data_IF_027270966299
#
_entry.id   IF_027270966299
#
_cell.length_a   1.000
_cell.length_b   1.000
_cell.length_c   1.000
_cell.angle_alpha   90.00
_cell.angle_beta   90.00
_cell.angle_gamma   90.00
#
_symmetry.space_group_name_H-M   'P 1'
#
loop_
_entity.id
_entity.type
_entity.pdbx_description
1 polymer ?
#
# COMPACT_ATOMS: atom_id res chain seq x y z
N UNK A 1 5.62 -12.42 -18.16
CA UNK A 1 6.90 -12.50 -17.42
C UNK A 1 6.45 -11.42 -16.28
N UNK A 2 5.88 -11.88 -14.96
CA UNK A 2 5.33 -12.62 -14.51
C UNK A 2 4.01 -12.04 -13.37
N UNK A 3 2.87 -12.38 -13.61
CA UNK A 3 1.50 -12.90 -12.78
C UNK A 3 1.80 -12.63 -11.15
N UNK A 4 2.06 -11.40 -10.58
CA UNK A 4 2.21 -11.91 -9.17
C UNK A 4 0.67 -11.34 -8.90
N UNK A 5 -0.64 -11.79 -8.27
CA UNK A 5 -2.07 -11.16 -7.50
C UNK A 5 -0.96 -10.91 -5.93
N UNK A 6 -1.96 -10.07 -5.92
CA UNK A 6 -1.28 -9.77 -4.05
C UNK A 6 -2.32 -11.01 -3.38
N UNK A 7 -1.90 -12.11 -2.00
CA UNK A 7 -2.42 -12.51 -1.86
C UNK A 7 -2.44 -11.73 -0.21
N UNK A 8 -3.56 -12.04 0.32
CA UNK A 8 -4.04 -11.39 1.60
C UNK A 8 -2.84 -11.49 2.66
N UNK A 9 -2.73 -9.90 3.55
CA UNK A 9 -2.18 -9.94 4.55
C UNK A 9 -2.08 -11.22 5.64
N UNK A 10 -1.22 -12.61 5.03
CA UNK A 10 -1.39 -13.71 6.20
C UNK A 10 -0.85 -13.80 8.06
N UNK A 11 -1.61 -13.86 8.45
CA UNK A 11 -2.08 -13.94 9.86
C UNK A 11 -0.40 -13.79 10.67
N UNK A 12 -0.70 -13.09 11.76
CA UNK A 12 -0.14 -12.60 13.01
C UNK A 12 1.23 -13.44 13.38
N UNK A 13 1.96 -12.71 13.76
CA UNK A 13 2.88 -12.25 15.03
C UNK A 13 2.82 -11.24 16.37
N UNK A 14 1.37 -10.42 15.81
CA UNK A 14 1.24 -9.61 16.95
C UNK A 14 -0.09 -8.88 16.47
N UNK A 15 -1.24 -9.56 17.10
CA UNK A 15 -1.81 -8.96 17.49
C UNK A 15 -2.20 -7.24 17.57
N UNK A 16 -2.56 -6.51 16.53
CA UNK A 16 -3.14 -4.92 16.66
C UNK A 16 -3.63 -4.63 15.73
N UNK A 17 -4.16 -3.75 15.67
CA UNK A 17 -5.48 -2.41 14.91
C UNK A 17 -3.99 -1.54 13.41
N UNK A 18 -4.17 -1.40 12.96
CA UNK A 18 -3.75 -0.74 11.69
C UNK A 18 -4.43 0.32 10.95
N UNK A 19 -4.04 1.31 10.49
CA UNK A 19 -4.56 2.10 9.74
C UNK A 19 -3.73 2.66 8.65
N UNK A 20 -4.46 1.97 7.30
CA UNK A 20 -3.69 2.37 6.57
C UNK A 20 -4.06 3.17 5.84
N UNK A 21 -2.91 4.31 5.21
CA UNK A 21 -3.60 5.72 4.13
C UNK A 21 -2.92 5.20 2.74
N UNK A 22 -3.84 4.57 1.87
CA UNK A 22 -3.64 4.06 0.42
C UNK A 22 -3.67 5.72 -0.33
N UNK A 23 -2.65 5.80 -1.31
CA UNK A 23 -3.27 6.76 -2.79
C UNK A 23 -2.85 5.99 -3.81
N UNK A 24 -3.63 5.68 -4.51
CA UNK A 24 -3.40 5.40 -5.90
C UNK A 24 -3.76 6.03 -7.20
N UNK A 25 -2.96 6.16 -8.03
CA UNK A 25 -3.17 6.80 -9.02
C UNK A 25 -4.92 6.14 -10.02
N UNK A 26 -5.24 7.25 -10.82
CA UNK A 26 -6.20 7.04 -11.87
C UNK A 26 -6.18 6.45 -12.83
N UNK A 27 -6.69 5.86 -13.27
CA UNK A 27 -6.98 4.86 -14.59
C UNK A 27 -7.83 5.60 -15.75
N UNK A 28 -7.30 6.73 -16.58
CA UNK A 28 -7.74 7.09 -17.77
C UNK A 28 -6.98 6.44 -18.68
N UNK A 29 -7.06 5.69 -19.43
CA UNK A 29 -6.13 5.20 -20.68
C UNK A 29 -5.62 6.59 -21.54
N UNK A 30 -4.57 6.47 -21.57
CA UNK A 30 -3.79 7.27 -22.26
C UNK A 30 -2.25 7.16 -22.10
N UNK A 31 -1.39 6.46 -23.13
CA UNK A 31 -0.24 6.37 -23.86
C UNK A 31 1.14 7.28 -22.87
N UNK A 32 2.20 6.23 -23.12
CA UNK A 32 3.54 6.24 -22.54
C UNK A 32 4.14 7.39 -22.93
N UNK A 33 5.17 7.96 -22.13
CA UNK A 33 6.45 8.18 -22.55
C UNK A 33 7.67 8.31 -21.83
N UNK A 34 8.87 8.29 -21.59
CA UNK A 34 9.67 7.61 -20.58
C UNK A 34 10.91 8.99 -20.45
N UNK A 35 11.32 9.16 -19.13
CA UNK A 35 12.38 9.68 -18.83
C UNK A 35 12.91 10.35 -17.75
N UNK A 36 13.24 10.92 -16.91
CA UNK A 36 14.73 11.05 -16.03
C UNK A 36 14.28 12.73 -15.62
N UNK A 37 14.56 12.45 -14.26
CA UNK A 37 15.63 13.13 -13.08
C UNK A 37 14.49 14.29 -12.68
N UNK A 38 14.54 14.37 -11.15
CA UNK A 38 15.09 15.69 -10.57
C UNK A 38 15.30 15.32 -8.96
N UNK A 39 16.54 15.50 -8.35
CA UNK A 39 16.71 16.12 -6.97
C UNK A 39 16.40 15.06 -6.22
N UNK A 40 18.17 14.50 -5.39
CA UNK A 40 18.48 13.67 -4.45
C UNK A 40 17.78 14.72 -2.53
N UNK A 41 17.04 13.98 -2.61
CA UNK A 41 16.64 13.81 -0.92
C UNK A 41 17.02 12.64 -0.75
N UNK A 42 18.34 12.64 0.09
CA UNK A 42 18.65 10.78 0.78
C UNK A 42 17.70 10.48 1.89
N UNK A 43 16.38 9.70 1.50
CA UNK A 43 16.18 8.95 1.92
C UNK A 43 16.61 7.27 1.85
N UNK A 44 17.31 6.59 2.78
CA UNK A 44 17.62 5.50 2.52
C UNK A 44 16.73 4.58 2.51
N UNK A 45 16.83 4.30 0.73
CA UNK A 45 16.06 3.11 0.16
C UNK A 45 16.69 1.83 1.14
N UNK A 46 15.96 1.29 1.49
CA UNK A 46 16.19 0.07 3.01
C UNK A 46 16.57 -1.06 1.35
N UNK A 47 17.63 -1.91 1.20
CA UNK A 47 17.28 -2.86 0.39
C UNK A 47 16.26 -4.09 0.59
N UNK A 48 14.98 -3.65 0.01
CA UNK A 48 13.77 -4.35 -0.17
C UNK A 48 14.21 -5.97 0.54
N UNK A 49 15.44 -6.63 -0.26
CA UNK A 49 15.80 -7.94 -0.10
C UNK A 49 15.61 -8.74 1.49
N UNK A 50 16.08 -7.35 2.18
CA UNK A 50 16.22 -8.32 3.71
C UNK A 50 14.52 -8.02 4.32
N UNK A 51 13.55 -7.30 3.84
CA UNK A 51 11.91 -7.60 4.49
C UNK A 51 11.58 -8.48 3.46
N UNK A 52 12.10 -9.60 2.22
CA UNK A 52 11.01 -10.28 1.53
C UNK A 52 11.66 -11.73 1.93
N UNK A 53 10.49 -12.35 2.53
CA UNK A 53 10.69 -14.35 2.68
C UNK A 53 9.91 -14.82 1.16
N UNK A 54 10.58 -15.10 0.52
CA UNK A 54 10.35 -15.74 -0.93
C UNK A 54 10.52 -16.94 -0.95
N UNK A 55 9.34 -17.95 -1.96
CA UNK A 55 9.13 -19.53 -1.98
C UNK A 55 10.71 -19.15 -2.78
N UNK A 56 11.59 -18.99 -3.50
CA UNK A 56 12.29 -19.20 -4.53
C UNK A 56 12.40 -17.44 -4.96
N UNK A 57 14.37 -17.59 -5.38
CA UNK A 57 15.06 -16.55 -5.66
C UNK A 57 14.62 -15.83 -6.93
N UNK A 58 13.89 -16.38 -8.01
CA UNK A 58 13.11 -15.75 -9.02
C UNK A 58 11.96 -15.09 -9.07
N UNK A 59 11.11 -15.25 -7.93
CA UNK A 59 9.76 -14.69 -6.97
C UNK A 59 10.41 -13.22 -6.47
N UNK A 60 11.35 -13.55 -5.73
CA UNK A 60 12.08 -12.81 -4.41
C UNK A 60 12.46 -11.54 -5.40
N UNK A 61 13.36 -11.78 -6.68
CA UNK A 61 14.04 -10.75 -7.59
C UNK A 61 12.71 -10.12 -8.25
N UNK A 62 11.49 -10.39 -9.02
CA UNK A 62 10.52 -9.78 -9.35
C UNK A 62 9.49 -8.65 -8.10
N UNK A 63 9.67 -9.25 -7.06
CA UNK A 63 9.25 -8.31 -5.82
C UNK A 63 9.95 -7.29 -5.64
N UNK A 64 11.17 -7.61 -5.16
CA UNK A 64 12.47 -6.61 -5.31
C UNK A 64 12.31 -5.47 -6.52
N UNK A 65 12.01 -5.73 -7.54
CA UNK A 65 11.95 -4.84 -8.52
C UNK A 65 10.54 -4.27 -8.37
N UNK A 66 9.08 -4.91 -8.37
CA UNK A 66 8.34 -4.17 -8.75
C UNK A 66 7.97 -3.82 -7.17
N UNK A 67 7.90 -3.56 -5.70
CA UNK A 67 7.88 -3.35 -4.54
C UNK A 67 8.88 -2.65 -3.80
N UNK A 68 9.14 -1.68 -3.56
CA UNK A 68 10.12 -0.86 -2.67
C UNK A 68 8.69 -0.15 -1.51
N UNK A 69 9.97 -0.63 -0.21
CA UNK A 69 9.83 -0.05 1.30
C UNK A 69 10.83 1.06 1.37
N UNK A 70 9.95 2.09 2.11
CA UNK A 70 10.90 3.37 2.40
C UNK A 70 10.47 3.21 3.91
N UNK A 71 11.00 3.06 4.99
CA UNK A 71 11.41 2.57 6.37
C UNK A 71 10.88 3.78 6.95
N UNK A 72 10.50 4.29 8.20
CA UNK A 72 10.50 5.60 8.67
C UNK A 72 10.48 6.53 7.89
N UNK A 73 9.39 6.51 7.29
CA UNK A 73 8.95 7.29 6.23
C UNK A 73 8.50 8.45 7.16
N UNK A 74 7.38 8.27 7.82
CA UNK A 74 6.66 9.23 8.81
C UNK A 74 7.67 8.90 9.90
N UNK A 75 8.05 9.96 10.54
CA UNK A 75 8.37 10.26 12.22
C UNK A 75 7.08 9.85 12.98
N UNK A 76 7.53 10.11 14.43
CA UNK A 76 6.21 9.42 15.10
C UNK A 76 5.49 10.72 15.15
N UNK A 77 5.75 12.06 15.33
CA UNK A 77 5.21 13.33 15.00
C UNK A 77 4.37 13.69 13.96
N UNK A 78 4.84 12.80 12.68
CA UNK A 78 3.67 13.11 11.28
C UNK A 78 2.89 11.77 11.23
N UNK A 79 3.00 10.59 11.95
CA UNK A 79 2.07 9.67 12.25
C UNK A 79 0.95 9.71 13.24
N UNK A 80 1.27 10.98 14.43
CA UNK A 80 0.53 11.39 15.43
C UNK A 80 -0.21 11.68 14.71
N UNK A 81 -0.16 13.16 14.06
CA UNK A 81 -0.79 14.17 13.70
C UNK A 81 -1.68 13.64 12.36
N UNK A 82 -1.30 12.32 11.20
CA UNK A 82 -2.35 11.94 10.69
C UNK A 82 -3.32 11.17 11.55
N UNK A 83 -2.83 10.50 12.56
CA UNK A 83 -4.08 9.90 13.77
C UNK A 83 -4.96 10.79 14.03
N UNK A 84 -4.60 11.79 14.83
CA UNK A 84 -5.55 12.66 15.08
C UNK A 84 -6.29 13.61 14.27
N UNK A 85 -6.22 13.51 13.22
CA UNK A 85 -7.09 13.65 12.27
C UNK A 85 -7.97 12.49 11.45
N UNK A 86 -7.85 11.67 11.26
CA UNK A 86 -8.35 10.83 10.81
C UNK A 86 -9.34 9.75 12.08
N UNK A 87 -8.74 9.55 12.80
CA UNK A 87 -9.51 8.82 13.76
C UNK A 87 -10.92 9.31 14.59
N UNK A 88 -10.79 10.89 14.69
CA UNK A 88 -12.67 11.05 14.90
C UNK A 88 -13.58 10.43 14.14
N UNK A 89 -13.40 10.44 13.37
CA UNK A 89 -14.15 9.89 12.05
C UNK A 89 -13.97 8.72 11.92
N UNK A 90 -13.05 7.80 12.17
CA UNK A 90 -13.24 6.66 12.26
C UNK A 90 -14.28 6.07 13.53
N UNK A 91 -13.14 6.80 14.47
CA UNK A 91 -14.04 5.76 15.80
C UNK A 91 -15.07 6.23 15.79
N UNK A 92 -16.12 6.80 14.63
CA UNK A 92 -17.81 6.66 14.63
C UNK A 92 -18.26 5.73 13.71
N UNK A 93 -17.38 5.03 13.50
CA UNK A 93 -17.45 3.95 12.42
C UNK A 93 -17.78 2.74 13.26
N UNK A 94 -18.51 1.59 12.84
CA UNK A 94 -18.67 0.31 13.44
C UNK A 94 -17.58 -0.62 12.02
N UNK A 95 -16.78 -1.71 13.04
CA UNK A 95 -15.96 -2.72 12.13
C UNK A 95 -17.37 -3.64 11.68
N UNK A 96 -16.93 -3.46 9.96
CA UNK A 96 -17.58 -4.58 9.36
C UNK A 96 -16.88 -5.76 9.12
N UNK A 97 -17.60 -6.71 9.30
CA UNK A 97 -17.18 -8.16 9.18
C UNK A 97 -17.54 -9.12 8.39
N UNK A 98 -19.05 -8.78 7.68
CA UNK A 98 -19.67 -9.35 6.30
C UNK A 98 -19.70 -8.35 5.57
N UNK A 99 -18.98 -8.69 4.10
CA UNK A 99 -19.27 -7.80 3.15
C UNK A 99 -19.06 -9.18 1.85
N UNK A 100 -19.65 -8.48 0.94
CA UNK A 100 -20.20 -9.55 -0.36
C UNK A 100 -19.11 -10.13 -1.14
N UNK A 101 -18.20 -9.49 -0.96
CA UNK A 101 -17.01 -9.83 -2.16
C UNK A 101 -15.71 -10.36 -1.15
N UNK A 102 -16.17 -10.30 0.62
CA UNK A 102 -15.42 -10.78 1.78
C UNK A 102 -13.76 -10.61 0.91
N UNK A 103 -13.28 -9.84 0.49
CA UNK A 103 -11.78 -9.43 0.38
C UNK A 103 -11.15 -8.88 1.70
N UNK A 104 -12.29 -7.81 2.82
CA UNK A 104 -11.49 -7.43 4.00
C UNK A 104 -12.65 -8.05 5.27
N UNK A 105 -11.66 -8.31 5.74
CA UNK A 105 -12.68 -8.66 7.19
C UNK A 105 -12.19 -7.62 8.29
N UNK A 106 -13.35 -7.50 9.19
CA UNK A 106 -12.70 -6.78 10.95
C UNK A 106 -12.47 -5.35 9.67
N UNK A 107 -12.95 -4.48 9.52
CA UNK A 107 -12.36 -2.96 8.88
C UNK A 107 -13.58 -2.14 8.94
N UNK A 108 -12.80 -0.65 9.03
CA UNK A 108 -14.04 0.11 9.01
C UNK A 108 -12.96 1.53 7.54
N UNK A 109 -13.70 1.20 6.59
CA UNK A 109 -12.75 2.54 5.44
C UNK A 109 -13.73 4.05 5.42
N UNK A 110 -13.05 4.92 4.71
CA UNK A 110 -14.13 5.93 4.00
C UNK A 110 -12.79 6.81 3.40
N UNK A 111 -13.21 7.36 2.57
CA UNK A 111 -12.34 8.34 1.78
C UNK A 111 -12.50 9.73 1.89
N UNK A 112 -10.57 10.37 1.93
CA UNK A 112 -10.60 11.63 2.55
C UNK A 112 -9.89 12.35 1.55
N UNK A 113 -10.65 13.66 1.10
CA UNK A 113 -9.95 14.57 0.13
C UNK A 113 -9.20 16.03 0.76
N UNK A 114 -9.06 16.63 1.78
CA UNK A 114 -8.69 17.89 2.30
C UNK A 114 -8.13 16.96 4.00
N UNK A 115 -7.17 17.66 4.12
CA UNK A 115 -5.93 17.73 4.79
C UNK A 115 -5.96 18.98 5.59
N UNK A 116 -5.53 18.58 6.60
CA UNK A 116 -4.93 19.83 7.48
C UNK A 116 -3.32 20.21 6.83
N UNK A 117 -2.81 21.60 7.00
CA UNK A 117 -1.57 21.93 6.50
C UNK A 117 -0.42 20.65 6.59
N UNK A 118 -0.11 20.41 7.77
CA UNK A 118 1.01 19.47 8.22
C UNK A 118 0.76 18.04 7.18
N UNK A 119 -0.59 17.53 7.43
CA UNK A 119 -0.93 16.20 6.56
C UNK A 119 -0.88 16.62 4.89
N UNK A 120 -1.71 17.48 4.72
CA UNK A 120 -0.71 17.92 3.15
C UNK A 120 0.21 18.11 2.81
N UNK A 121 1.30 18.00 3.34
CA UNK A 121 2.50 17.95 3.08
C UNK A 121 3.05 16.56 3.17
N UNK A 122 2.70 15.91 4.24
CA UNK A 122 3.24 14.39 4.60
C UNK A 122 2.08 13.39 2.83
N UNK A 123 0.94 13.97 2.64
CA UNK A 123 0.31 13.50 1.80
C UNK A 123 1.08 13.76 0.17
N UNK A 124 1.75 15.05 -0.10
CA UNK A 124 2.18 15.49 -1.05
C UNK A 124 3.83 14.72 -1.34
N UNK A 125 4.08 14.44 -0.14
CA UNK A 125 5.74 14.02 0.00
C UNK A 125 5.37 12.42 -0.33
N UNK A 126 4.52 11.83 -0.41
CA UNK A 126 4.00 10.33 -0.85
C UNK A 126 4.06 10.75 -2.73
N UNK A 127 2.99 11.46 -2.67
CA UNK A 127 2.74 11.38 -4.07
C UNK A 127 3.75 12.19 -5.09
N UNK A 128 5.09 13.15 -4.42
CA UNK A 128 6.20 13.14 -5.34
C UNK A 128 6.68 11.79 -5.07
N UNK A 129 7.07 11.16 -4.45
CA UNK A 129 7.72 9.92 -4.32
C UNK A 129 7.55 8.79 -5.08
N UNK A 130 6.13 8.59 -5.00
CA UNK A 130 5.79 7.32 -5.53
C UNK A 130 5.41 7.34 -7.30
N UNK A 131 4.94 8.58 -7.25
CA UNK A 131 3.74 8.79 -8.57
C UNK A 131 4.89 9.74 -9.58
N UNK A 132 5.22 9.30 -11.05
CA UNK A 132 5.92 10.33 -11.75
C UNK A 132 5.07 11.45 -11.71
N UNK A 133 5.51 12.39 -12.58
CA UNK A 133 4.71 13.74 -12.32
C UNK A 133 3.89 14.07 -13.22
N UNK A 134 2.87 14.89 -13.74
CA UNK A 134 2.31 15.43 -14.49
C UNK A 134 1.17 13.65 -14.83
N UNK A 135 1.10 13.02 -13.83
CA UNK A 135 0.43 11.26 -13.96
C UNK A 135 -0.91 11.96 -12.79
N UNK A 136 -2.17 12.01 -13.58
CA UNK A 136 -3.77 12.13 -12.62
C UNK A 136 -3.64 10.97 -11.33
N UNK A 137 -3.82 11.68 -10.24
CA UNK A 137 -3.90 10.79 -9.51
C UNK A 137 -5.51 10.99 -8.79
N UNK A 138 -5.48 9.55 -8.04
CA UNK A 138 -7.04 10.05 -7.29
C UNK A 138 -6.85 11.43 -6.58
N UNK A 139 -8.20 12.10 -6.21
CA UNK A 139 -8.24 13.71 -5.65
C UNK A 139 -8.01 12.76 -4.20
N UNK A 140 -9.38 11.93 -3.65
CA UNK A 140 -9.62 11.03 -2.09
C UNK A 140 -8.39 10.09 -1.66
N UNK A 141 -7.96 10.22 -0.51
CA UNK A 141 -6.83 8.98 -0.31
C UNK A 141 -7.86 8.31 0.83
N UNK A 142 -7.79 6.86 0.47
CA UNK A 142 -8.53 5.55 0.98
C UNK A 142 -7.96 5.53 2.57
N UNK A 143 -8.73 5.35 3.61
CA UNK A 143 -8.55 5.23 4.36
C UNK A 143 -9.12 3.99 5.48
N UNK A 144 -8.05 3.32 5.29
CA UNK A 144 -8.58 1.58 5.75
C UNK A 144 -7.86 1.46 7.53
N UNK A 145 -9.01 1.12 8.20
CA UNK A 145 -8.53 0.53 9.47
C UNK A 145 -8.89 -0.52 10.00
N UNK A 146 -7.39 -1.62 10.17
CA UNK A 146 -7.77 -2.81 10.29
C UNK A 146 -8.59 -2.90 12.13
N UNK A 147 -9.25 -3.51 12.32
CA UNK A 147 -9.83 -4.20 13.67
C UNK A 147 -8.23 -5.12 14.44
N UNK A 148 -8.23 -5.39 15.43
CA UNK A 148 -6.94 -6.45 16.16
C UNK A 148 -6.99 -7.88 15.54
N UNK A 149 -8.20 -8.26 15.10
CA UNK A 149 -8.53 -9.71 14.23
C UNK A 149 -8.71 -9.55 12.83
N UNK A 150 -8.70 -8.07 12.19
CA UNK A 150 -8.83 -7.96 10.62
C UNK A 150 -7.56 -8.24 10.08
N UNK A 151 -8.15 -8.56 8.72
CA UNK A 151 -7.32 -8.96 7.48
C UNK A 151 -8.12 -8.82 6.33
N UNK A 152 -6.99 -8.48 5.62
CA UNK A 152 -7.24 -8.43 3.64
C UNK A 152 -7.17 -9.53 2.79
N UNK A 153 -7.80 -10.44 2.30
CA UNK A 153 -7.77 -11.81 1.79
C UNK A 153 -7.03 -11.64 0.27
N UNK A 154 -6.57 -12.54 0.06
CA UNK A 154 -5.83 -12.47 -1.40
C UNK A 154 -7.02 -11.67 -2.61
N UNK A 155 -6.47 -10.78 -3.43
CA UNK A 155 -7.49 -10.25 -3.98
C UNK A 155 -6.45 -9.33 -5.14
N UNK A 156 -6.92 -8.76 -6.09
CA UNK A 156 -6.54 -7.85 -7.13
C UNK A 156 -6.99 -6.83 -7.33
N UNK A 157 -6.34 -5.42 -6.89
CA UNK A 157 -7.04 -4.27 -6.89
C UNK A 157 -7.94 -3.76 -8.71
N UNK A 158 -8.89 -3.33 -8.50
CA UNK A 158 -9.34 -3.10 -9.49
C UNK A 158 -8.70 -1.95 -10.69
N UNK A 159 -8.87 -2.69 -11.98
CA UNK A 159 -7.75 -1.74 -12.88
C UNK A 159 -8.51 -0.56 -13.28
N UNK A 160 -10.18 -0.49 -12.61
CA UNK A 160 -10.87 0.52 -13.06
C UNK A 160 -10.76 2.01 -11.79
N UNK A 161 -9.91 1.23 -10.84
CA UNK A 161 -9.97 2.38 -9.89
C UNK A 161 -8.24 2.69 -9.18
N UNK A 162 -7.90 1.29 -9.47
CA UNK A 162 -6.29 1.73 -9.36
C UNK A 162 -5.74 1.62 -11.23
N UNK A 163 -4.48 2.68 -10.95
CA UNK A 163 -3.53 3.06 -12.03
C UNK A 163 -2.65 1.77 -11.37
N UNK A 164 -1.92 2.16 -12.50
CA UNK A 164 -0.27 1.17 -12.52
C UNK A 164 0.62 1.82 -11.02
N UNK A 165 0.53 2.18 -10.08
CA UNK A 165 1.06 2.35 -8.59
C UNK A 165 0.10 2.98 -7.58
N UNK A 166 0.20 1.53 -6.58
CA UNK A 166 -0.33 1.93 -5.74
C UNK A 166 0.79 2.12 -4.09
N UNK A 167 0.38 3.60 -3.40
CA UNK A 167 1.36 3.43 -2.26
C UNK A 167 0.80 3.88 -1.46
N UNK A 168 1.40 2.91 -0.29
CA UNK A 168 0.31 3.18 1.27
C UNK A 168 1.25 3.27 2.40
N UNK A 169 1.19 4.26 3.27
CA UNK A 169 1.59 4.27 4.55
C UNK A 169 1.00 3.35 5.70
N UNK A 170 1.98 2.92 6.27
CA UNK A 170 1.57 2.09 7.24
C UNK A 170 1.62 2.36 8.98
N UNK A 171 0.41 2.78 9.53
CA UNK A 171 0.31 3.02 10.86
C UNK A 171 0.05 2.29 12.01
N UNK A 172 -0.20 2.70 12.85
CA UNK A 172 -0.14 2.16 14.15
C UNK A 172 0.57 0.50 14.59
N UNK A 173 0.95 -0.42 13.80
CA UNK A 173 1.24 -1.60 14.10
C UNK A 173 1.91 -2.13 12.33
N UNK A 174 3.12 -3.27 12.74
CA UNK A 174 3.58 -3.74 11.18
C UNK A 174 2.53 -4.75 11.02
N UNK A 175 2.91 -5.07 9.70
CA UNK A 175 1.72 -6.28 8.86
C UNK A 175 2.71 -6.63 7.69
N UNK A 176 2.26 -7.79 7.52
CA UNK A 176 2.96 -8.92 6.64
C UNK A 176 2.04 -8.58 5.16
N UNK A 177 2.55 -8.07 4.47
CA UNK A 177 1.50 -8.65 3.08
C UNK A 177 2.55 -9.71 2.03
N UNK A 178 1.54 -10.66 1.86
CA UNK A 178 2.16 -11.68 1.10
C UNK A 178 1.53 -11.58 -0.37
N UNK A 179 2.37 -11.92 -1.52
CA UNK A 179 2.29 -11.90 -2.89
C UNK A 179 2.40 -13.41 -3.63
N UNK A 180 1.16 -13.63 -4.02
CA UNK A 180 0.99 -14.70 -4.86
C UNK A 180 1.04 -15.30 -5.89
N UNK A 181 1.92 -15.80 -6.71
CA UNK A 181 1.64 -15.58 -8.64
C UNK A 181 0.24 -16.31 -8.59
N UNK A 182 -0.22 -15.78 -9.84
CA UNK A 182 -1.89 -15.93 -9.89
C UNK A 182 -2.15 -17.28 -10.65
N UNK A 183 -1.51 -18.08 -10.93
CA UNK A 183 -1.40 -19.41 -11.31
C UNK A 183 -0.95 -20.37 -10.76
N UNK A 184 0.26 -20.22 -10.32
CA UNK A 184 1.78 -20.62 -9.81
C UNK A 184 0.96 -20.80 -8.12
N UNK A 185 0.52 -20.96 -7.17
CA UNK A 185 -0.04 -20.88 -5.94
C UNK A 185 1.14 -21.17 -4.80
N UNK A 186 1.66 -21.65 -5.30
CA UNK A 186 3.52 -22.30 -4.87
C UNK A 186 4.34 -21.55 -4.86
N UNK A 187 4.50 -19.90 -5.86
CA UNK A 187 5.34 -19.04 -5.99
C UNK A 187 4.47 -17.85 -5.03
N UNK A 188 5.42 -17.56 -4.08
CA UNK A 188 5.04 -16.76 -2.98
C UNK A 188 5.76 -15.82 -2.50
N UNK A 189 5.82 -14.42 -2.11
CA UNK A 189 6.92 -13.83 -1.15
C UNK A 189 5.78 -12.53 -0.30
N UNK A 190 6.42 -13.11 1.44
CA UNK A 190 6.00 -12.24 2.25
C UNK A 190 6.99 -10.99 2.23
N UNK A 191 6.15 -9.89 2.27
CA UNK A 191 7.17 -8.57 2.73
C UNK A 191 6.59 -8.40 3.70
N UNK A 192 7.42 -7.76 5.00
CA UNK A 192 7.36 -6.73 6.64
C UNK A 192 6.96 -5.59 6.26
N UNK A 193 6.32 -4.87 6.42
CA UNK A 193 5.92 -3.58 6.34
C UNK A 193 5.75 -3.15 7.54
N UNK A 194 7.17 -2.67 7.79
CA UNK A 194 6.82 -2.22 9.35
C UNK A 194 5.82 -0.48 10.24
N UNK A 195 6.10 -0.25 11.36
CA UNK A 195 4.95 0.82 11.44
C UNK A 195 5.65 1.82 10.83
N UNK A 196 5.16 3.22 10.39
CA UNK A 196 5.37 4.48 9.99
C UNK A 196 6.46 4.13 8.28
N UNK A 197 6.27 2.84 7.83
CA UNK A 197 6.44 2.90 6.60
C UNK A 197 5.60 3.16 5.17
N UNK A 198 6.17 3.51 4.56
CA UNK A 198 5.70 3.65 3.16
C UNK A 198 6.09 2.69 2.28
N UNK A 199 4.86 1.87 1.97
CA UNK A 199 5.09 0.78 0.78
C UNK A 199 4.49 1.40 -0.58
N UNK A 200 5.53 0.76 -1.76
CA UNK A 200 4.96 1.45 -3.44
C UNK A 200 4.95 0.37 -4.42
N UNK A 201 3.67 -0.24 -4.36
CA UNK A 201 3.89 -1.28 -5.62
C UNK A 201 3.53 -0.48 -7.08
N UNK A 202 4.24 -1.37 -7.89
CA UNK A 202 4.41 -0.99 -9.32
C UNK A 202 3.84 -2.09 -10.28
N UNK A 203 2.75 -1.87 -11.58
CA UNK A 203 1.93 -2.54 -11.70
C UNK A 203 2.41 -3.71 -12.31
N UNK A 204 3.64 -4.33 -12.69
CA UNK A 204 4.28 -5.99 -13.02
C UNK A 204 3.34 -6.68 -11.65
N UNK A 205 3.33 -5.91 -11.11
CA UNK A 205 2.49 -6.64 -9.85
C UNK A 205 1.21 -6.85 -9.58
N UNK A 206 0.45 -6.07 -10.72
CA UNK A 206 -0.91 -6.89 -11.24
C UNK A 206 -1.58 -7.11 -12.45
N UNK A 207 -2.32 -8.24 -12.31
CA UNK A 207 -2.79 -8.81 -13.55
C UNK A 207 -3.84 -8.05 -14.42
N UNK A 208 -2.83 -7.57 -15.51
CA UNK A 208 -3.92 -6.98 -16.91
C UNK A 208 -4.84 -8.13 -16.45
N UNK A 209 -6.09 -8.03 -16.84
CA UNK A 209 -7.51 -8.97 -17.29
C UNK A 209 -7.37 -8.16 -18.82
N UNK A 210 -6.86 -9.70 -19.22
CA UNK A 210 -7.63 -9.92 -20.98
C UNK A 210 -8.81 -10.22 -20.94
#
# INVERSE_FOLDING_TARGET
MSLIAMSGIIRNVWKCSTVRIAICRYSSTARTETFAGYGEMKMKKAEVRDYIDASDPETESVIAEDVSIFENFLSEKEELSLLSEVEPRLKMMKYEFDHWDSVIYGYRETDKKDWNKANTEIINRVRELAFPPDVPQLTYVHLLDLSRSGYINPHIDSVRFCGNVIAGLNTLSPCVMRFVHYEQKDKFADILIERRSLYVMNSVAQPLQA
#
